data_IF_761881952162
#
_entry.id   IF_761881952162
#
_cell.length_a   1.000
_cell.length_b   1.000
_cell.length_c   1.000
_cell.angle_alpha   90.00
_cell.angle_beta   90.00
_cell.angle_gamma   90.00
#
_symmetry.space_group_name_H-M   'P 1'
#
loop_
_entity.id
_entity.type
_entity.pdbx_description
1 polymer ?
#
# COMPACT_ATOMS: atom_id res chain seq x y z
N UNK A 1 -9.69 -20.91 -1.54
CA UNK A 1 -10.22 -19.75 -1.51
C UNK A 1 -10.26 -19.03 -3.05
N UNK A 2 -11.86 -18.73 -4.18
CA UNK A 2 -11.97 -18.47 -5.25
C UNK A 2 -11.59 -17.13 -5.43
N UNK A 3 -11.11 -16.31 -4.30
CA UNK A 3 -11.06 -15.15 -4.75
C UNK A 3 -9.43 -14.48 -4.07
N UNK A 4 -8.69 -13.95 -4.41
CA UNK A 4 -7.13 -12.95 -3.67
C UNK A 4 -8.27 -12.69 -1.97
N UNK A 5 -7.17 -12.64 -0.79
CA UNK A 5 -7.54 -12.14 0.19
C UNK A 5 -6.76 -10.74 0.54
N UNK A 6 -7.50 -9.72 1.22
CA UNK A 6 -6.57 -8.70 1.56
C UNK A 6 -6.32 -8.90 2.91
N UNK A 7 -4.78 -8.28 3.27
CA UNK A 7 -5.05 -7.63 4.65
C UNK A 7 -5.49 -6.26 5.55
N UNK A 8 -6.58 -6.32 6.16
CA UNK A 8 -7.00 -5.03 6.82
C UNK A 8 -7.39 -4.95 7.89
N UNK A 9 -6.89 -4.02 8.87
CA UNK A 9 -6.25 -3.59 10.29
C UNK A 9 -5.76 -5.15 11.08
N UNK A 10 -7.08 -5.97 11.39
CA UNK A 10 -6.15 -7.06 12.45
C UNK A 10 -6.58 -8.57 11.74
N UNK A 11 -7.27 -8.31 10.04
CA UNK A 11 -7.12 -9.88 9.92
C UNK A 11 -6.94 -9.94 8.25
N UNK A 12 -7.14 -11.40 7.49
CA UNK A 12 -7.27 -11.34 6.29
C UNK A 12 -8.85 -11.14 6.30
N UNK A 13 -9.34 -10.55 4.64
CA UNK A 13 -10.54 -10.71 4.44
C UNK A 13 -10.72 -11.09 2.87
N UNK A 14 -11.57 -11.67 2.15
CA UNK A 14 -11.90 -11.71 0.66
C UNK A 14 -11.62 -10.51 0.18
N UNK A 15 -10.69 -10.02 -0.79
CA UNK A 15 -10.64 -8.73 -1.20
C UNK A 15 -11.86 -7.92 -1.97
N UNK A 16 -13.16 -8.60 -2.06
CA UNK A 16 -14.59 -8.86 -2.18
C UNK A 16 -14.70 -6.97 -1.32
N UNK A 17 -14.67 -7.44 0.19
CA UNK A 17 -14.74 -7.16 1.76
C UNK A 17 -14.10 -5.91 2.36
N UNK A 18 -12.61 -6.13 1.49
CA UNK A 18 -11.80 -4.98 2.04
C UNK A 18 -12.11 -3.65 1.38
N UNK A 19 -12.77 -2.72 2.52
CA UNK A 19 -13.30 -1.92 2.42
C UNK A 19 -13.09 -0.84 3.17
N UNK A 20 -12.46 0.59 3.04
CA UNK A 20 -12.75 1.46 3.83
C UNK A 20 -13.44 2.50 4.09
N UNK A 21 -13.97 3.12 5.24
CA UNK A 21 -15.12 4.09 5.64
C UNK A 21 -14.36 5.37 4.86
N UNK A 22 -15.32 6.02 4.23
CA UNK A 22 -15.65 7.10 3.64
C UNK A 22 -14.96 8.41 4.34
N UNK A 23 -14.67 8.31 5.57
CA UNK A 23 -14.41 9.27 6.15
C UNK A 23 -12.81 8.84 7.11
N UNK A 24 -12.26 7.85 6.45
CA UNK A 24 -10.88 7.69 6.61
C UNK A 24 -9.95 8.64 6.15
N UNK A 25 -9.11 9.72 6.53
CA UNK A 25 -8.41 10.18 6.27
C UNK A 25 -7.39 10.02 5.36
N UNK A 26 -7.05 8.98 5.00
CA UNK A 26 -6.62 8.53 3.49
C UNK A 26 -7.74 9.12 2.43
N UNK A 27 -8.58 9.05 2.78
CA UNK A 27 -9.90 9.29 1.57
C UNK A 27 -10.07 11.07 1.91
N UNK A 28 -10.06 11.93 3.08
CA UNK A 28 -10.63 12.84 3.49
C UNK A 28 -9.26 14.02 2.98
N UNK A 29 -8.46 13.91 3.36
CA UNK A 29 -6.92 14.35 2.74
C UNK A 29 -6.06 14.10 2.05
N UNK A 30 -6.74 12.64 1.52
CA UNK A 30 -5.19 12.19 0.62
C UNK A 30 -4.15 11.35 1.59
N UNK A 31 -4.08 11.22 2.58
CA UNK A 31 -2.92 11.16 3.51
C UNK A 31 -2.78 10.02 3.88
N UNK A 32 -1.82 9.59 2.87
CA UNK A 32 -1.45 8.16 2.98
C UNK A 32 0.48 7.96 2.30
N UNK A 33 0.93 6.75 3.65
CA UNK A 33 1.90 6.37 3.05
C UNK A 33 2.02 4.95 2.57
N UNK A 34 2.55 4.32 1.62
CA UNK A 34 2.91 3.26 0.71
C UNK A 34 3.84 2.93 0.48
N UNK A 35 4.07 1.23 0.45
CA UNK A 35 4.90 0.94 -0.26
C UNK A 35 4.75 -0.37 -1.30
N UNK A 36 5.72 -0.66 -2.02
CA UNK A 36 5.07 -1.68 -2.93
C UNK A 36 6.31 -3.01 -3.30
N UNK A 37 6.20 -3.92 -2.94
CA UNK A 37 7.09 -4.87 -3.50
C UNK A 37 6.86 -5.68 -4.45
N UNK A 38 7.57 -6.53 -4.97
CA UNK A 38 7.09 -7.49 -6.15
C UNK A 38 7.40 -8.88 -5.56
N UNK A 39 7.13 -10.12 -6.73
CA UNK A 39 7.38 -11.26 -6.19
C UNK A 39 7.94 -11.69 -7.49
N UNK A 40 9.20 -12.65 -7.37
CA UNK A 40 9.50 -13.36 -8.38
C UNK A 40 9.54 -15.56 -8.32
N UNK A 41 8.75 -15.53 -9.43
CA UNK A 41 8.00 -16.79 -8.81
C UNK A 41 7.83 -17.02 -7.82
N UNK A 42 6.51 -16.28 -7.28
CA UNK A 42 5.86 -15.87 -6.17
C UNK A 42 7.10 -15.50 -4.83
N UNK A 43 8.47 -15.62 -5.11
CA UNK A 43 9.28 -14.85 -3.54
C UNK A 43 9.10 -13.66 -3.69
N UNK A 44 9.08 -12.72 -2.96
CA UNK A 44 8.88 -11.19 -2.69
C UNK A 44 10.10 -11.29 -2.82
N UNK A 45 10.77 -9.92 -3.74
CA UNK A 45 12.10 -9.45 -3.60
C UNK A 45 12.53 -8.47 -2.34
N UNK A 46 13.48 -8.18 -1.56
CA UNK A 46 13.88 -7.06 -0.54
C UNK A 46 12.66 -6.54 0.21
N UNK A 47 11.69 -8.03 0.32
CA UNK A 47 10.92 -7.42 1.35
C UNK A 47 10.79 -6.52 2.89
N UNK A 48 12.01 -7.37 3.22
CA UNK A 48 12.71 -6.76 5.17
C UNK A 48 12.78 -5.01 4.80
N UNK A 49 14.01 -4.59 3.53
CA UNK A 49 14.08 -3.44 3.10
C UNK A 49 12.47 -2.60 2.80
N UNK A 50 12.27 -3.24 1.69
CA UNK A 50 10.39 -2.37 1.62
C UNK A 50 10.15 -1.77 3.01
N UNK A 51 9.78 -3.11 3.98
CA UNK A 51 9.27 -2.84 5.10
C UNK A 51 9.74 -2.11 6.04
N UNK A 52 11.11 -1.96 6.13
CA UNK A 52 11.74 -0.80 7.15
C UNK A 52 12.05 0.24 6.31
N UNK A 53 11.83 0.43 4.72
CA UNK A 53 11.17 1.85 4.31
C UNK A 53 9.87 2.38 4.46
N UNK A 54 8.86 1.28 5.04
CA UNK A 54 7.56 1.41 4.78
C UNK A 54 7.52 2.01 6.55
N UNK A 55 7.85 1.77 7.78
CA UNK A 55 8.13 1.79 8.85
C UNK A 55 8.75 3.48 9.01
N UNK A 56 9.90 3.62 8.29
CA UNK A 56 10.30 4.99 8.43
C UNK A 56 9.51 5.93 8.06
N UNK A 57 8.95 5.76 6.41
CA UNK A 57 7.61 6.79 5.99
C UNK A 57 6.58 6.99 6.79
N UNK A 58 6.16 5.91 7.58
CA UNK A 58 4.83 5.52 8.82
C UNK A 58 5.78 6.57 10.12
N UNK A 59 6.62 6.53 10.37
CA UNK A 59 7.39 7.36 11.65
C UNK A 59 7.45 8.89 11.34
N UNK A 60 8.12 9.38 10.02
CA UNK A 60 7.40 10.30 9.76
C UNK A 60 6.33 10.97 9.46
N UNK A 61 5.36 10.21 9.47
CA UNK A 61 4.01 10.71 9.00
C UNK A 61 3.34 10.72 10.48
N UNK A 62 4.06 9.93 11.95
CA UNK A 62 3.56 10.42 13.28
C UNK A 62 2.40 8.69 12.95
N UNK A 63 2.34 7.84 12.24
CA UNK A 63 1.43 6.80 12.23
C UNK A 63 2.31 5.35 13.25
N UNK A 64 1.35 4.76 14.05
CA UNK A 64 1.84 4.08 15.30
C UNK A 64 1.24 2.77 14.69
N UNK A 65 1.61 1.54 14.75
CA UNK A 65 1.02 0.50 13.48
C UNK A 65 1.34 -0.42 14.72
N UNK A 66 0.41 -1.38 14.85
CA UNK A 66 0.30 -2.29 16.04
C UNK A 66 1.04 -3.96 15.35
N UNK A 67 1.53 -3.91 14.14
CA UNK A 67 2.49 -4.60 13.75
C UNK A 67 3.97 -4.18 13.81
N UNK A 68 4.87 -4.40 14.33
CA UNK A 68 6.28 -4.31 13.94
C UNK A 68 6.57 -4.64 12.67
N UNK A 69 8.19 -5.04 12.69
CA UNK A 69 8.76 -4.86 11.43
C UNK A 69 8.38 -6.57 11.10
N UNK A 70 8.98 -7.64 11.90
CA UNK A 70 8.78 -8.93 11.98
C UNK A 70 7.04 -9.46 11.62
N UNK A 71 6.17 -8.78 11.91
CA UNK A 71 4.74 -9.15 11.71
C UNK A 71 4.12 -8.83 10.74
N UNK A 72 4.93 -7.60 10.14
CA UNK A 72 4.53 -7.16 8.55
C UNK A 72 5.21 -7.73 7.43
N UNK A 73 6.55 -8.57 7.97
CA UNK A 73 6.91 -9.08 7.00
C UNK A 73 6.14 -10.65 6.52
N UNK A 74 6.14 -11.27 7.87
CA UNK A 74 5.40 -12.29 8.47
C UNK A 74 4.00 -12.23 7.20
N UNK A 75 2.88 -11.42 7.66
CA UNK A 75 1.85 -10.93 7.33
C UNK A 75 1.70 -10.72 5.37
N UNK A 76 2.89 -10.08 5.15
CA UNK A 76 3.07 -10.04 3.87
C UNK A 76 3.36 -11.36 2.98
N UNK A 77 4.15 -12.65 3.85
CA UNK A 77 4.58 -13.76 3.49
C UNK A 77 3.21 -14.70 3.29
N UNK A 78 2.44 -14.74 4.02
CA UNK A 78 1.43 -15.46 4.10
C UNK A 78 0.44 -14.97 3.52
N UNK A 79 0.35 -13.49 2.50
CA UNK A 79 -0.81 -12.82 2.01
C UNK A 79 0.01 -13.45 0.55
N UNK A 80 1.01 -13.65 0.24
CA UNK A 80 1.73 -13.78 -1.48
C UNK A 80 1.39 -15.18 -1.49
N UNK A 81 1.99 -16.06 -0.21
CA UNK A 81 1.45 -17.84 -0.06
C UNK A 81 0.01 -18.10 -0.68
N UNK A 82 -1.05 -17.19 0.11
CA UNK A 82 -2.16 -17.58 -0.04
C UNK A 82 -2.31 -17.03 -1.71
N UNK A 83 -2.28 -15.98 -2.46
CA UNK A 83 -2.50 -14.91 -3.07
C UNK A 83 -1.71 -15.80 -4.37
N UNK A 84 -0.63 -16.10 -4.72
CA UNK A 84 0.08 -16.87 -5.31
C UNK A 84 -0.14 -18.22 -5.81
N UNK A 85 -1.42 -19.04 -4.80
CA UNK A 85 -2.06 -20.20 -5.92
C UNK A 85 -3.07 -19.95 -6.43
N UNK A 86 -3.41 -18.28 -6.68
CA UNK A 86 -4.19 -18.30 -7.57
C UNK A 86 -3.66 -17.53 -8.96
N UNK A 87 -2.66 -17.46 -8.99
CA UNK A 87 -1.84 -17.36 -10.40
C UNK A 87 -0.99 -17.93 -10.72
N UNK A 88 -0.60 -17.94 -12.06
CA UNK A 88 0.24 -19.28 -12.59
C UNK A 88 1.89 -18.86 -12.79
N UNK A 89 2.30 -20.42 -12.66
CA UNK A 89 3.49 -20.22 -11.60
C UNK A 89 4.70 -18.97 -12.25
N UNK A 90 4.57 -19.02 -13.83
CA UNK A 90 5.56 -18.11 -14.10
C UNK A 90 4.82 -16.23 -14.02
N UNK A 91 3.63 -16.12 -13.45
CA UNK A 91 3.17 -14.98 -13.19
C UNK A 91 3.67 -14.35 -11.54
N UNK A 92 3.63 -13.06 -11.56
CA UNK A 92 4.15 -12.68 -10.67
C UNK A 92 3.23 -11.51 -9.80
N UNK A 93 3.29 -11.40 -8.74
CA UNK A 93 2.13 -10.36 -7.98
C UNK A 93 2.96 -8.95 -7.34
N UNK A 94 2.44 -7.73 -8.08
CA UNK A 94 2.40 -6.57 -7.21
C UNK A 94 1.78 -6.65 -5.33
N UNK A 95 2.89 -6.40 -4.77
CA UNK A 95 2.04 -6.50 -3.31
C UNK A 95 2.00 -5.12 -2.84
N UNK A 96 1.31 -3.99 -2.33
CA UNK A 96 0.96 -3.09 -1.83
C UNK A 96 0.71 -2.95 -0.10
N UNK A 97 1.57 -2.04 0.28
CA UNK A 97 1.41 -2.02 1.66
C UNK A 97 1.00 0.00 1.95
N UNK A 98 -0.54 0.13 2.18
CA UNK A 98 -0.96 1.62 2.23
C UNK A 98 -1.24 1.78 4.02
N UNK A 99 -0.88 2.89 4.42
CA UNK A 99 -1.41 3.20 6.41
C UNK A 99 -1.37 4.94 5.68
N UNK A 100 -3.03 4.93 6.57
CA UNK A 100 -3.71 5.87 6.35
C UNK A 100 -4.12 6.38 7.99
N UNK A 101 -3.93 7.80 8.66
CA UNK A 101 -3.94 8.05 9.79
C UNK A 101 -5.25 7.46 10.23
N UNK A 102 -6.16 6.51 9.59
CA UNK A 102 -7.54 6.05 10.02
C UNK A 102 -8.84 6.96 10.04
N UNK A 103 -9.64 7.20 10.87
CA UNK A 103 -11.19 7.28 10.36
C UNK A 103 -11.20 8.76 11.28
N UNK A 104 -12.22 10.02 10.81
CA UNK A 104 -11.92 11.02 10.96
C UNK A 104 -13.57 11.15 11.79
N UNK A 105 -13.45 11.31 12.92
CA UNK A 105 -14.76 11.04 14.12
C UNK A 105 -15.76 12.24 13.84
N UNK A 106 -14.98 13.31 13.10
CA UNK A 106 -16.17 14.89 13.28
C UNK A 106 -16.35 14.08 11.62
N UNK A 107 -15.59 13.57 10.64
CA UNK A 107 -16.41 12.90 9.05
C UNK A 107 -17.62 11.85 9.36
N UNK A 108 -17.21 11.08 10.57
CA UNK A 108 -17.93 9.85 10.66
C UNK A 108 -19.70 10.77 11.53
N UNK A 109 -19.23 11.47 12.09
CA UNK A 109 -21.04 12.05 12.03
C UNK A 109 -21.36 11.06 13.44
N UNK A 110 -22.74 10.81 13.05
CA UNK A 110 -23.33 9.93 14.08
C UNK A 110 -22.93 8.43 14.60
N UNK A 111 -22.15 8.13 12.95
CA UNK A 111 -21.47 6.83 13.11
C UNK A 111 -20.17 6.67 13.70
N UNK A 112 -19.69 7.54 14.32
CA UNK A 112 -18.07 8.10 14.85
C UNK A 112 -18.28 8.18 16.15
N UNK A 113 -19.20 7.60 17.11
CA UNK A 113 -19.39 7.69 18.36
C UNK A 113 -17.85 6.07 18.73
N UNK A 114 -17.79 4.92 18.46
CA UNK A 114 -17.11 4.60 18.66
C UNK A 114 -15.47 4.70 18.06
N UNK A 115 -15.01 5.59 17.19
CA UNK A 115 -14.42 6.04 16.08
C UNK A 115 -13.18 6.22 17.05
N UNK A 116 -11.97 5.74 17.01
CA UNK A 116 -10.27 5.71 17.84
C UNK A 116 -9.80 6.46 16.29
N UNK A 117 -9.36 7.44 16.28
CA UNK A 117 -7.76 7.86 15.54
C UNK A 117 -6.72 6.50 15.80
N UNK A 118 -6.59 5.90 14.90
CA UNK A 118 -5.93 4.50 14.52
C UNK A 118 -5.69 4.74 13.58
N UNK A 119 -4.12 4.30 13.33
CA UNK A 119 -3.69 4.43 11.45
C UNK A 119 -4.82 2.86 11.01
N UNK A 120 -5.15 3.36 9.98
CA UNK A 120 -5.27 1.67 9.00
C UNK A 120 -4.23 1.45 8.20
N UNK A 121 -4.15 0.16 8.09
CA UNK A 121 -3.18 -0.73 7.62
C UNK A 121 -3.44 -1.66 6.63
N UNK A 122 -3.40 -1.67 5.29
CA UNK A 122 -3.76 -2.44 3.90
C UNK A 122 -2.37 -2.79 3.51
N UNK A 123 -2.87 -4.54 3.72
CA UNK A 123 -1.39 -5.44 2.87
C UNK A 123 -2.68 -5.92 1.73
N UNK A 124 -2.23 -5.37 0.24
CA UNK A 124 -2.87 -6.06 -0.91
C UNK A 124 -2.19 -6.50 -1.85
N UNK A 125 -2.67 -7.58 -3.05
CA UNK A 125 -1.85 -7.36 -4.09
C UNK A 125 -2.90 -7.35 -4.93
N UNK A 126 -1.86 -8.12 -6.34
CA UNK A 126 -2.42 -7.61 -7.71
C UNK A 126 -1.23 -8.64 -8.49
N UNK A 127 -1.75 -9.43 -9.33
CA UNK A 127 -0.93 -9.80 -10.84
C UNK A 127 0.05 -9.10 -11.77
N UNK A 128 1.41 -9.00 -11.96
CA UNK A 128 1.73 -7.32 -12.36
C UNK A 128 1.26 -7.75 -13.97
N UNK A 129 0.70 -7.09 -14.87
CA UNK A 129 0.19 -7.04 -16.07
C UNK A 129 1.38 -6.78 -17.35
N UNK A 130 2.08 -7.76 -17.34
CA UNK A 130 3.43 -7.80 -18.33
C UNK A 130 3.07 -7.31 -19.81
N UNK A 131 2.07 -8.01 -19.90
CA UNK A 131 1.46 -7.26 -21.42
C UNK A 131 1.44 -5.63 -21.43
N UNK A 132 0.97 -4.68 -20.56
CA UNK A 132 0.66 -3.47 -20.68
C UNK A 132 2.35 -3.00 -20.81
N UNK A 133 3.48 -3.52 -20.10
CA UNK A 133 4.41 -2.80 -20.03
C UNK A 133 5.50 -3.15 -20.99
N UNK A 134 5.07 -4.48 -21.51
CA UNK A 134 5.83 -4.61 -23.12
C UNK A 134 6.67 -3.91 -24.11
N UNK A 135 5.79 -3.01 -24.44
CA UNK A 135 5.99 -1.95 -25.57
C UNK A 135 7.39 -1.11 -24.71
N UNK A 136 6.66 -0.50 -23.77
CA UNK A 136 7.79 0.61 -23.27
C UNK A 136 9.60 -0.51 -23.17
N UNK A 137 9.32 -1.57 -22.49
CA UNK A 137 10.92 -2.10 -22.57
C UNK A 137 11.44 -3.06 -23.68
N UNK A 138 10.70 -2.98 -24.84
CA UNK A 138 11.38 -2.98 -26.45
C UNK A 138 11.65 -2.16 -27.00
N UNK A 139 10.89 -0.69 -26.81
CA UNK A 139 10.71 0.24 -28.18
C UNK A 139 11.10 1.51 -27.25
N UNK A 140 11.10 1.73 -25.63
CA UNK A 140 11.52 2.57 -24.97
C UNK A 140 10.32 3.21 -24.55
N UNK A 141 10.43 4.37 -23.80
CA UNK A 141 9.39 5.65 -23.59
C UNK A 141 9.18 6.95 -24.02
N UNK A 142 8.65 7.30 -24.37
CA UNK A 142 9.02 8.66 -24.65
C UNK A 142 8.68 10.07 -23.47
N UNK A 143 9.56 10.66 -22.77
CA UNK A 143 9.64 11.79 -21.93
C UNK A 143 10.22 12.65 -22.13
N UNK A 144 9.34 13.54 -21.21
CA UNK A 144 9.68 15.50 -21.55
C UNK A 144 9.94 15.98 -20.21
N UNK A 145 10.67 16.84 -20.03
CA UNK A 145 10.59 17.67 -18.60
C UNK A 145 9.74 18.85 -18.43
N UNK A 146 8.45 18.86 -17.51
CA UNK A 146 7.11 19.17 -17.31
C UNK A 146 7.46 20.51 -16.74
N UNK A 147 6.76 21.71 -17.07
CA UNK A 147 6.96 23.14 -16.10
C UNK A 147 6.36 22.72 -14.99
N UNK A 148 5.63 21.61 -14.58
CA UNK A 148 5.69 21.01 -13.15
C UNK A 148 6.82 21.19 -12.16
N UNK A 149 6.44 21.55 -10.91
CA UNK A 149 7.53 21.48 -10.05
C UNK A 149 7.25 20.54 -8.99
N UNK A 150 8.50 19.45 -8.57
CA UNK A 150 8.17 18.41 -7.95
C UNK A 150 7.80 19.21 -5.92
N UNK A 151 7.40 18.64 -5.96
CA UNK A 151 7.28 19.28 -4.26
C UNK A 151 8.46 19.49 -3.45
N UNK A 152 8.89 21.05 -2.98
CA UNK A 152 9.67 21.12 -2.08
C UNK A 152 10.56 20.13 -1.23
N UNK A 153 11.67 20.06 -0.28
CA UNK A 153 11.73 18.88 0.81
C UNK A 153 11.43 19.10 1.97
N UNK A 154 11.18 20.70 1.86
CA UNK A 154 10.32 21.67 3.20
C UNK A 154 9.28 21.18 3.40
N UNK A 155 8.49 20.75 2.43
CA UNK A 155 7.10 20.90 2.46
C UNK A 155 6.89 19.22 2.95
N UNK A 156 7.09 18.31 1.84
CA UNK A 156 7.36 17.07 1.95
C UNK A 156 8.51 16.43 1.32
N UNK A 157 8.55 15.55 3.04
CA UNK A 157 9.88 14.42 2.62
C UNK A 157 10.24 13.91 1.37
N UNK A 158 10.81 13.71 0.05
CA UNK A 158 10.63 13.13 -0.92
C UNK A 158 11.43 11.78 -0.48
N UNK A 159 11.72 11.21 0.55
CA UNK A 159 12.06 10.15 0.77
C UNK A 159 10.88 9.11 1.61
N UNK A 160 9.54 10.21 1.81
CA UNK A 160 8.54 9.54 2.48
C UNK A 160 7.91 9.15 1.56
N UNK A 161 7.78 8.19 1.20
CA UNK A 161 6.73 7.12 -0.17
C UNK A 161 5.19 7.22 0.38
N UNK A 162 4.40 8.46 -0.34
CA UNK A 162 3.07 8.32 -0.40
C UNK A 162 2.35 8.73 -1.41
N UNK A 163 1.22 8.80 -1.25
CA UNK A 163 -0.11 8.85 -2.71
C UNK A 163 -0.49 10.25 -2.69
N UNK A 164 -0.20 11.57 -1.99
CA UNK A 164 -0.07 12.89 -2.28
C UNK A 164 0.28 13.34 -3.65
N UNK A 165 -0.38 13.41 -4.66
CA UNK A 165 -0.16 12.97 -6.22
C UNK A 165 -0.68 13.68 -7.16
N UNK A 166 -1.56 14.76 -6.22
CA UNK A 166 -1.96 15.75 -7.13
C UNK A 166 -0.99 17.11 -7.92
N UNK A 167 0.03 17.04 -7.59
CA UNK A 167 1.11 18.20 -7.84
C UNK A 167 1.80 17.57 -9.46
#
# INVERSE_FOLDING_TARGET
MNEPVVYLNEGFVPASQAHLNIYDLGIVLGATVTEMTRTFRHEPFRLDEHVRRLLRSCKYAGFELDLDHDGLVECTRSLIETNGRLIGPEQDLGVVHFVTPGENRIYAGSAGSTVRLKPTLCIHSFPLPFSVWRPYFRQGAHVVTPSIRHVPPQCVDPKTKNRSRLH
#
